data_IF_466663137158
#
_entry.id   IF_466663137158
#
_cell.length_a   1.000
_cell.length_b   1.000
_cell.length_c   1.000
_cell.angle_alpha   90.00
_cell.angle_beta   90.00
_cell.angle_gamma   90.00
#
_symmetry.space_group_name_H-M   'P 1'
#
loop_
_entity.id
_entity.type
_entity.pdbx_description
1 polymer ?
#
# COMPACT_ATOMS: atom_id res chain seq x y z
N UNK A 1 40.55 -62.32 -17.86
CA UNK A 1 39.46 -62.86 -18.38
C UNK A 1 38.16 -61.76 -17.93
N UNK A 2 37.40 -61.33 -18.95
CA UNK A 2 36.73 -60.20 -18.67
C UNK A 2 37.11 -58.71 -18.62
N UNK A 3 37.28 -57.83 -20.04
CA UNK A 3 36.31 -57.21 -20.70
C UNK A 3 35.66 -55.93 -20.19
N UNK A 4 36.42 -55.14 -20.71
CA UNK A 4 35.91 -53.70 -21.49
C UNK A 4 34.87 -53.03 -21.03
N UNK A 5 34.66 -51.66 -21.59
CA UNK A 5 34.84 -50.64 -22.33
C UNK A 5 34.29 -49.62 -21.39
N UNK A 6 34.73 -48.32 -22.27
CA UNK A 6 34.80 -46.64 -22.49
C UNK A 6 33.57 -46.30 -21.78
N UNK A 7 34.73 -44.81 -21.38
CA UNK A 7 34.10 -43.45 -21.50
C UNK A 7 33.30 -42.98 -22.83
N UNK A 8 31.85 -42.27 -22.71
CA UNK A 8 31.97 -41.33 -24.05
C UNK A 8 31.13 -40.14 -23.45
N UNK A 9 32.02 -39.00 -23.11
CA UNK A 9 31.43 -37.82 -23.49
C UNK A 9 31.13 -36.95 -25.12
N UNK A 10 29.88 -36.83 -24.76
CA UNK A 10 29.55 -35.79 -26.18
C UNK A 10 28.67 -34.62 -25.36
N UNK A 11 29.34 -33.39 -25.48
CA UNK A 11 28.67 -32.14 -25.33
C UNK A 11 27.90 -31.82 -26.54
N UNK A 12 26.92 -30.87 -26.78
CA UNK A 12 26.31 -30.38 -27.92
C UNK A 12 26.07 -28.57 -27.66
N UNK A 13 26.68 -28.29 -27.58
CA UNK A 13 26.77 -27.00 -27.69
C UNK A 13 26.07 -26.10 -29.25
N UNK A 14 24.52 -25.33 -29.17
CA UNK A 14 23.79 -24.72 -30.24
C UNK A 14 23.63 -23.60 -29.61
N UNK A 15 24.17 -22.44 -30.42
CA UNK A 15 24.24 -21.08 -30.06
C UNK A 15 22.89 -20.81 -30.97
N UNK A 16 22.56 -19.54 -31.21
CA UNK A 16 21.08 -19.15 -31.31
C UNK A 16 21.12 -18.45 -32.97
N UNK A 17 19.68 -18.44 -33.26
CA UNK A 17 19.66 -17.85 -34.14
C UNK A 17 18.92 -16.06 -33.80
N UNK A 18 19.19 -15.49 -34.38
CA UNK A 18 19.13 -13.86 -34.14
C UNK A 18 17.95 -13.54 -35.77
N UNK A 19 16.53 -13.12 -35.62
CA UNK A 19 15.92 -12.63 -36.22
C UNK A 19 15.98 -11.34 -36.77
N UNK A 20 16.34 -10.15 -37.12
CA UNK A 20 16.74 -9.07 -36.56
C UNK A 20 15.54 -8.52 -37.82
N UNK A 21 14.25 -7.93 -37.61
CA UNK A 21 13.23 -7.41 -38.73
C UNK A 21 13.59 -6.08 -38.24
N UNK A 22 13.91 -5.20 -38.72
CA UNK A 22 13.69 -3.48 -38.82
C UNK A 22 12.40 -3.56 -39.87
N UNK A 23 11.56 -2.44 -39.18
CA UNK A 23 9.92 -2.04 -39.91
C UNK A 23 10.66 -0.86 -39.32
N UNK A 24 10.83 -0.04 -40.37
CA UNK A 24 10.70 1.76 -40.60
C UNK A 24 9.40 2.33 -40.17
N UNK A 25 9.75 3.34 -40.04
CA UNK A 25 9.04 4.07 -39.54
C UNK A 25 8.89 5.40 -40.72
N UNK A 26 7.74 5.79 -41.43
CA UNK A 26 7.57 6.80 -42.10
C UNK A 26 7.55 7.95 -41.49
N UNK A 27 8.56 9.09 -41.72
CA UNK A 27 8.23 10.39 -40.64
C UNK A 27 7.15 11.16 -42.02
N UNK A 28 6.16 11.65 -40.27
CA UNK A 28 4.89 12.61 -40.36
C UNK A 28 4.75 13.87 -39.90
N UNK A 29 5.70 15.29 -40.77
CA UNK A 29 5.91 16.65 -40.46
C UNK A 29 4.54 16.87 -40.69
N UNK A 30 3.32 17.39 -39.99
CA UNK A 30 2.77 18.85 -39.96
C UNK A 30 3.15 20.00 -39.28
N UNK A 31 3.67 20.44 -39.98
CA UNK A 31 3.65 22.17 -39.99
C UNK A 31 1.94 22.85 -40.01
N UNK A 32 1.67 23.50 -38.70
CA UNK A 32 0.93 24.66 -38.76
C UNK A 32 1.04 25.40 -37.87
N UNK A 33 1.57 26.73 -38.79
CA UNK A 33 1.84 28.50 -38.13
C UNK A 33 0.78 28.81 -38.22
N UNK A 34 0.26 30.02 -37.12
CA UNK A 34 -1.18 30.45 -36.90
C UNK A 34 -1.00 31.20 -35.96
N UNK A 35 -0.32 31.98 -35.71
CA UNK A 35 -1.17 33.40 -35.22
C UNK A 35 -1.50 33.73 -33.90
N UNK A 36 -0.45 34.19 -33.28
CA UNK A 36 -1.08 35.93 -32.85
C UNK A 36 -2.11 36.31 -31.95
N UNK A 37 -2.37 36.50 -30.71
CA UNK A 37 -2.81 37.95 -30.32
C UNK A 37 -2.92 37.70 -29.13
N UNK A 38 -2.36 38.56 -28.23
CA UNK A 38 -3.15 39.59 -26.67
C UNK A 38 -2.50 38.77 -25.64
N UNK A 39 -1.28 39.18 -25.56
CA UNK A 39 -1.19 39.75 -23.80
C UNK A 39 -1.96 40.17 -23.18
N UNK A 40 -2.63 39.76 -22.36
CA UNK A 40 -3.69 40.28 -21.35
C UNK A 40 -2.95 40.37 -19.32
N UNK A 41 -2.22 41.22 -19.20
CA UNK A 41 -1.71 41.75 -17.90
C UNK A 41 -2.88 41.89 -17.30
N UNK A 42 -3.18 42.27 -16.01
CA UNK A 42 -4.29 42.70 -15.12
C UNK A 42 -3.19 43.64 -14.54
N UNK A 43 -3.47 45.08 -14.30
CA UNK A 43 -2.81 45.98 -14.25
C UNK A 43 -2.76 46.00 -12.58
N UNK A 44 -1.73 45.88 -11.77
CA UNK A 44 -1.30 45.87 -10.39
C UNK A 44 -2.33 47.72 -9.80
N UNK A 45 -3.21 47.17 -9.22
CA UNK A 45 -3.59 48.63 -8.53
C UNK A 45 -2.69 48.93 -6.78
N UNK A 46 -2.04 50.67 -7.15
CA UNK A 46 -1.01 50.88 -6.02
C UNK A 46 -2.30 51.67 -5.08
N UNK A 47 -2.35 50.87 -4.26
CA UNK A 47 -2.77 51.97 -2.93
C UNK A 47 -2.15 51.45 -1.65
N UNK A 48 -1.66 52.08 -0.97
CA UNK A 48 -0.69 52.35 0.42
C UNK A 48 -0.74 53.86 1.07
N UNK A 49 -0.61 54.03 2.10
CA UNK A 49 -1.19 53.40 3.36
C UNK A 49 -2.20 54.24 4.04
N UNK A 50 -3.01 53.59 5.24
CA UNK A 50 -3.68 54.80 5.87
C UNK A 50 -3.22 53.64 7.28
N UNK A 51 -2.10 54.30 7.97
CA UNK A 51 -2.17 53.72 9.73
C UNK A 51 -3.08 54.70 10.64
N UNK A 52 -4.00 53.39 10.95
CA UNK A 52 -4.71 54.07 12.37
C UNK A 52 -4.54 53.04 13.54
N UNK A 53 -3.94 53.19 14.65
CA UNK A 53 -3.51 51.79 15.68
C UNK A 53 -4.81 52.18 16.56
N UNK A 54 -5.68 51.04 16.88
CA UNK A 54 -6.30 51.16 18.03
C UNK A 54 -6.35 49.60 18.77
N UNK A 55 -6.04 49.21 19.45
CA UNK A 55 -5.45 48.16 20.25
C UNK A 55 -7.50 48.16 21.08
N UNK A 56 -7.42 46.41 20.66
CA UNK A 56 -8.78 45.75 21.48
C UNK A 56 -8.37 44.38 21.78
N UNK A 57 -8.43 43.92 22.48
CA UNK A 57 -7.53 42.12 23.17
C UNK A 57 -8.38 41.10 22.93
N UNK A 58 -7.94 40.16 22.85
CA UNK A 58 -8.14 38.88 23.38
C UNK A 58 -9.48 38.18 22.30
N UNK A 59 -9.28 36.88 21.51
CA UNK A 59 -9.17 35.52 22.09
C UNK A 59 -9.37 34.54 21.07
N UNK A 60 -7.69 34.05 20.80
CA UNK A 60 -7.82 33.22 19.73
C UNK A 60 -9.03 31.83 20.12
N UNK A 61 -8.91 31.27 19.08
CA UNK A 61 -9.65 29.66 19.38
C UNK A 61 -8.75 28.58 18.69
N UNK A 62 -7.19 28.55 18.96
CA UNK A 62 -6.16 27.46 18.72
C UNK A 62 -5.91 26.30 19.31
N UNK A 63 -6.91 25.92 20.50
CA UNK A 63 -6.00 25.49 21.50
C UNK A 63 -7.72 24.18 21.91
N UNK A 64 -8.74 24.35 20.84
CA UNK A 64 -9.25 23.06 20.97
C UNK A 64 -9.44 21.62 20.45
N UNK A 65 -8.68 21.66 19.04
CA UNK A 65 -8.42 20.12 19.29
C UNK A 65 -7.87 19.29 19.60
N UNK A 66 -6.66 20.23 20.23
CA UNK A 66 -5.79 19.28 20.91
C UNK A 66 -6.21 18.85 22.51
N UNK A 67 -6.81 19.12 23.06
CA UNK A 67 -7.47 19.31 24.17
C UNK A 67 -8.27 18.17 24.36
N UNK A 68 -9.43 17.92 22.82
CA UNK A 68 -10.25 16.68 22.90
C UNK A 68 -9.84 15.56 22.01
N UNK A 69 -8.36 15.44 21.65
CA UNK A 69 -7.86 14.69 21.41
C UNK A 69 -6.92 13.89 22.82
N UNK A 70 -6.47 14.66 24.01
CA UNK A 70 -5.61 14.72 24.74
C UNK A 70 -7.07 14.21 25.71
N UNK A 71 -8.44 13.91 26.13
CA UNK A 71 -9.16 14.05 26.52
C UNK A 71 -10.01 12.55 26.18
N UNK A 72 -9.62 12.23 24.98
CA UNK A 72 -9.80 10.81 24.49
C UNK A 72 -8.42 10.21 24.74
N UNK A 73 -7.57 10.41 24.91
CA UNK A 73 -6.34 9.29 25.14
C UNK A 73 -6.27 8.92 27.00
N UNK A 74 -6.67 10.15 27.70
CA UNK A 74 -6.27 10.19 28.92
C UNK A 74 -7.68 8.97 29.84
N UNK A 75 -8.47 8.58 28.83
CA UNK A 75 -9.34 7.42 29.52
C UNK A 75 -8.86 6.19 29.15
N UNK A 76 -7.87 6.02 28.19
CA UNK A 76 -7.00 4.84 27.89
C UNK A 76 -6.10 4.32 28.67
N UNK A 77 -5.65 5.44 29.78
CA UNK A 77 -5.10 4.69 30.90
C UNK A 77 -5.10 3.82 31.67
N UNK A 78 -6.08 2.95 31.55
CA UNK A 78 -6.20 1.56 32.39
C UNK A 78 -6.57 0.72 31.78
N UNK A 79 -5.58 -0.26 31.23
CA UNK A 79 -5.34 -1.29 30.79
C UNK A 79 -6.29 -1.61 29.88
N UNK A 80 -6.29 -0.94 28.47
CA UNK A 80 -7.00 -1.57 27.52
C UNK A 80 -5.99 -2.61 26.41
N UNK A 81 -6.76 -3.66 26.75
CA UNK A 81 -5.99 -4.91 25.89
C UNK A 81 -6.77 -4.97 24.45
N UNK A 82 -6.07 -5.03 23.42
CA UNK A 82 -7.17 -5.33 21.76
C UNK A 82 -6.54 -6.51 21.66
N UNK A 83 -7.94 -7.31 22.09
CA UNK A 83 -8.14 -8.91 21.76
C UNK A 83 -8.04 -8.39 20.04
N UNK A 84 -7.81 -9.47 19.70
CA UNK A 84 -7.11 -9.48 17.81
C UNK A 84 -8.06 -11.06 17.75
N UNK A 85 -8.91 -10.89 16.88
CA UNK A 85 -9.88 -12.61 15.90
C UNK A 85 -9.27 -12.25 15.03
N UNK A 86 -9.42 -13.61 14.31
CA UNK A 86 -9.46 -13.50 12.86
C UNK A 86 -10.73 -13.93 12.37
N UNK A 87 -12.03 -13.27 11.94
CA UNK A 87 -12.85 -12.86 10.94
C UNK A 87 -13.25 -14.03 9.52
N UNK A 88 -11.81 -14.03 8.86
CA UNK A 88 -11.82 -14.56 7.51
C UNK A 88 -10.96 -15.57 7.30
N UNK A 89 -11.55 -16.73 7.49
CA UNK A 89 -10.26 -17.88 7.10
C UNK A 89 -11.23 -19.04 6.28
N UNK A 90 -12.30 -18.44 5.66
CA UNK A 90 -12.75 -19.42 4.62
C UNK A 90 -11.29 -19.65 3.45
N UNK A 91 -11.04 -20.82 3.05
CA UNK A 91 -10.07 -20.91 1.52
C UNK A 91 -10.84 -19.94 0.82
N UNK A 92 -10.30 -18.99 0.37
CA UNK A 92 -10.52 -17.80 -0.96
C UNK A 92 -9.98 -18.88 -2.06
N UNK A 93 -10.29 -18.92 -2.76
CA UNK A 93 -9.63 -19.32 -4.36
C UNK A 93 -8.72 -18.47 -4.49
N UNK A 94 -7.97 -17.94 -4.35
CA UNK A 94 -6.62 -17.01 -4.41
C UNK A 94 -5.38 -18.15 -4.77
N UNK A 95 -4.08 -17.45 -5.74
CA UNK A 95 -2.76 -18.00 -5.82
C UNK A 95 -1.96 -18.53 -4.88
N UNK A 96 -1.88 -16.79 -3.93
CA UNK A 96 -1.12 -16.72 -2.82
C UNK A 96 -2.15 -17.12 -1.31
N UNK A 97 -1.50 -17.39 -0.08
CA UNK A 97 -1.76 -17.06 1.00
C UNK A 97 -0.99 -16.06 1.46
N UNK A 98 -1.66 -15.42 2.27
CA UNK A 98 -1.72 -14.52 3.43
C UNK A 98 -2.06 -14.35 4.70
N UNK A 99 -0.53 -14.28 5.57
CA UNK A 99 -1.20 -13.96 6.83
C UNK A 99 -0.53 -12.58 7.80
N UNK A 100 -1.43 -12.35 8.39
CA UNK A 100 -1.39 -11.13 9.25
C UNK A 100 -1.07 -11.37 10.52
N UNK A 101 -0.12 -10.73 10.97
CA UNK A 101 0.75 -10.78 12.32
C UNK A 101 0.57 -9.23 13.04
N UNK A 102 0.23 -9.29 14.24
CA UNK A 102 0.39 -7.89 15.01
C UNK A 102 1.48 -7.98 16.15
N UNK A 103 2.13 -7.01 16.89
CA UNK A 103 2.68 -7.25 17.92
C UNK A 103 2.13 -7.66 19.06
N UNK A 104 2.40 -8.71 19.90
CA UNK A 104 1.62 -9.23 21.11
C UNK A 104 1.36 -8.02 22.18
N UNK A 105 1.84 -6.84 22.38
CA UNK A 105 1.43 -6.00 23.33
C UNK A 105 1.42 -4.67 22.26
N UNK A 106 0.36 -4.19 22.86
CA UNK A 106 -0.02 -2.86 22.52
C UNK A 106 -0.39 -1.57 23.06
N UNK A 107 1.06 -0.86 23.28
CA UNK A 107 0.84 0.55 23.77
C UNK A 107 -0.31 1.47 22.79
N UNK A 108 -1.10 1.90 23.24
CA UNK A 108 -1.90 3.00 22.73
C UNK A 108 -1.20 4.36 22.37
N UNK A 109 -0.26 4.74 23.14
CA UNK A 109 0.43 5.85 23.08
C UNK A 109 1.78 5.54 21.73
N UNK A 110 2.07 4.42 21.24
CA UNK A 110 2.94 3.94 20.17
C UNK A 110 2.46 3.44 18.79
N UNK A 111 2.82 3.36 17.37
CA UNK A 111 2.24 2.82 16.63
C UNK A 111 2.40 0.87 16.57
N UNK A 112 1.09 0.50 16.72
CA UNK A 112 1.17 -1.07 16.63
C UNK A 112 1.74 -1.46 15.05
N UNK A 113 2.69 -2.33 15.49
CA UNK A 113 3.14 -2.96 14.61
C UNK A 113 2.64 -4.33 13.53
N UNK A 114 1.89 -4.72 11.97
CA UNK A 114 1.50 -5.77 12.14
C UNK A 114 2.28 -6.23 10.68
N UNK A 115 2.13 -7.59 10.47
CA UNK A 115 3.27 -7.85 9.49
C UNK A 115 2.57 -8.89 8.46
N UNK A 116 2.50 -8.45 7.12
CA UNK A 116 1.64 -9.21 6.13
C UNK A 116 2.75 -10.50 5.07
N UNK A 117 2.55 -11.41 5.78
CA UNK A 117 3.50 -12.35 5.61
C UNK A 117 2.79 -12.90 3.93
N UNK A 118 3.08 -12.40 2.64
CA UNK A 118 2.33 -13.74 1.68
C UNK A 118 3.12 -14.53 0.84
N UNK A 119 2.71 -15.71 0.99
CA UNK A 119 3.62 -16.82 0.73
C UNK A 119 2.40 -17.37 -0.91
N UNK A 120 3.37 -18.62 -1.76
CA UNK A 120 3.38 -19.13 -2.76
C UNK A 120 3.24 -20.86 -2.07
N UNK A 121 1.81 -21.11 -2.17
CA UNK A 121 2.04 -22.42 -1.61
C UNK A 121 2.18 -23.45 -2.98
N UNK A 122 2.10 -22.58 -4.15
CA UNK A 122 2.43 -23.82 -5.01
C UNK A 122 3.75 -24.57 -5.58
N UNK A 123 3.89 -25.44 -6.35
CA UNK A 123 4.69 -25.75 -7.54
C UNK A 123 5.73 -25.04 -8.10
N UNK A 124 4.71 -23.89 -8.55
CA UNK A 124 4.84 -23.16 -9.78
C UNK A 124 5.03 -21.51 -9.16
N UNK A 125 5.90 -21.01 -10.28
CA UNK A 125 5.93 -19.50 -9.87
C UNK A 125 4.86 -18.63 -10.16
N UNK A 126 4.03 -17.68 -9.60
CA UNK A 126 3.14 -16.97 -9.93
C UNK A 126 3.52 -15.58 -10.50
N UNK A 127 3.46 -15.02 -11.52
CA UNK A 127 3.43 -13.83 -12.10
C UNK A 127 2.58 -12.97 -11.98
N UNK A 128 3.03 -11.36 -11.16
CA UNK A 128 2.69 -10.41 -10.60
C UNK A 128 2.61 -9.45 -11.36
N UNK A 129 1.88 -8.65 -11.40
CA UNK A 129 1.51 -7.01 -11.86
C UNK A 129 0.98 -6.06 -10.92
N UNK A 130 1.56 -4.63 -10.69
CA UNK A 130 1.08 -3.89 -9.78
C UNK A 130 1.45 -2.48 -10.47
N UNK A 131 0.25 -2.30 -9.98
CA UNK A 131 -0.17 -0.84 -10.99
C UNK A 131 0.54 0.38 -10.29
N UNK A 132 1.41 0.32 -9.00
CA UNK A 132 1.57 1.77 -8.49
C UNK A 132 3.45 0.77 -7.99
N UNK A 133 3.97 1.85 -7.13
CA UNK A 133 5.14 1.20 -5.89
C UNK A 133 4.29 0.33 -5.02
N UNK A 134 2.91 0.25 -4.50
CA UNK A 134 2.78 -0.23 -3.90
C UNK A 134 2.48 -1.67 -3.82
N UNK A 135 3.32 -1.88 -2.88
CA UNK A 135 3.14 -3.73 -2.53
C UNK A 135 1.75 -3.95 -1.91
N UNK A 136 0.72 -3.92 -0.98
CA UNK A 136 0.28 -3.97 0.17
C UNK A 136 -0.51 -2.73 0.72
N UNK A 137 -1.64 -2.50 0.99
CA UNK A 137 -2.47 -1.53 2.17
C UNK A 137 -2.82 -2.89 3.25
N UNK A 138 -3.06 -1.46 4.40
CA UNK A 138 -3.33 -1.71 5.70
C UNK A 138 -5.03 -1.18 5.89
N UNK A 139 -6.16 -1.36 6.14
CA UNK A 139 -7.54 -0.42 6.08
C UNK A 139 -7.63 -0.93 7.80
N UNK A 140 -7.98 0.36 7.65
CA UNK A 140 -8.71 -0.12 8.97
C UNK A 140 -10.13 0.75 9.55
N UNK A 141 -11.53 -0.26 9.43
CA UNK A 141 -12.49 0.33 9.27
C UNK A 141 -13.82 0.02 10.76
N UNK A 142 -14.67 0.72 10.79
CA UNK A 142 -15.37 0.14 12.04
C UNK A 142 -16.06 -0.98 11.48
N UNK A 143 -16.98 -2.19 12.45
CA UNK A 143 -17.62 -3.03 12.18
C UNK A 143 -19.03 -2.69 10.70
N UNK A 144 -19.23 -1.63 10.89
CA UNK A 144 -20.38 -0.62 10.09
C UNK A 144 -19.96 -0.39 8.62
N UNK A 145 -18.16 -0.77 8.56
CA UNK A 145 -17.69 -0.07 7.16
C UNK A 145 -16.89 1.60 6.67
N UNK A 146 -17.25 1.99 7.86
CA UNK A 146 -16.86 3.19 8.13
C UNK A 146 -15.23 3.13 7.99
N UNK A 147 -14.79 3.69 6.94
CA UNK A 147 -12.84 4.03 7.06
C UNK A 147 -12.58 4.50 8.03
N UNK A 148 -11.59 4.24 8.98
CA UNK A 148 -10.97 5.05 10.06
C UNK A 148 -9.67 5.66 10.08
N UNK A 149 -9.03 4.36 8.58
CA UNK A 149 -7.48 4.90 8.43
C UNK A 149 -7.25 3.88 7.34
N UNK A 150 -6.13 4.30 6.25
CA UNK A 150 -5.44 3.03 5.98
C UNK A 150 -4.14 3.63 6.19
N UNK A 151 -3.14 2.59 5.73
CA UNK A 151 -1.68 2.96 5.31
C UNK A 151 -1.81 3.83 4.44
N UNK A 152 -1.66 3.42 3.05
CA UNK A 152 -1.68 4.42 2.18
C UNK A 152 -2.23 5.66 2.45
N UNK A 153 -2.72 6.47 3.00
CA UNK A 153 -3.23 7.83 3.76
C UNK A 153 -1.78 7.96 3.93
N UNK A 154 -1.16 7.89 4.51
CA UNK A 154 0.27 8.18 5.17
C UNK A 154 1.48 8.27 4.48
N UNK A 155 1.20 7.48 2.81
CA UNK A 155 2.29 7.31 2.46
C UNK A 155 2.49 7.53 1.12
N UNK A 156 3.60 7.75 0.55
CA UNK A 156 3.28 8.62 -1.05
C UNK A 156 4.00 6.94 -1.92
N UNK A 157 3.49 6.75 -2.92
CA UNK A 157 4.11 5.73 -3.50
C UNK A 157 4.15 6.23 -5.59
N UNK A 158 5.27 5.74 -6.32
CA UNK A 158 5.02 6.08 -7.46
C UNK A 158 4.52 5.57 -8.58
N UNK A 159 3.76 6.23 -9.78
CA UNK A 159 2.96 5.84 -10.70
C UNK A 159 3.52 4.70 -11.33
N UNK A 160 4.05 3.46 -10.88
CA UNK A 160 5.04 2.73 -12.04
C UNK A 160 4.42 1.37 -12.07
N UNK A 161 3.66 1.02 -13.38
CA UNK A 161 3.46 -0.53 -13.17
C UNK A 161 4.67 -1.61 -13.00
N UNK A 162 4.57 -2.49 -12.05
CA UNK A 162 6.03 -3.30 -12.35
C UNK A 162 5.58 -4.74 -12.54
N UNK A 163 6.15 -5.46 -13.03
CA UNK A 163 5.87 -7.06 -12.88
C UNK A 163 6.94 -7.69 -12.11
N UNK A 164 6.71 -8.87 -11.64
CA UNK A 164 7.64 -9.43 -10.70
C UNK A 164 7.30 -11.01 -10.49
N UNK A 165 7.53 -11.75 -9.69
CA UNK A 165 7.20 -12.90 -9.85
C UNK A 165 7.43 -13.58 -8.43
N UNK A 166 6.74 -14.27 -7.76
CA UNK A 166 6.79 -14.97 -6.75
C UNK A 166 7.11 -16.41 -6.96
N UNK A 167 8.42 -16.79 -6.37
CA UNK A 167 8.61 -18.29 -7.20
C UNK A 167 8.04 -19.10 -5.76
N UNK A 168 7.91 -20.74 -6.20
CA UNK A 168 7.46 -21.71 -5.48
C UNK A 168 7.96 -21.98 -4.02
N UNK A 169 7.27 -21.63 -3.74
CA UNK A 169 6.95 -22.04 -2.14
C UNK A 169 7.96 -20.26 -0.88
N UNK A 170 8.32 -19.05 -1.96
CA UNK A 170 8.73 -18.51 -1.78
C UNK A 170 7.85 -17.44 -0.91
N UNK A 171 8.33 -16.19 0.05
CA UNK A 171 7.43 -15.38 0.90
C UNK A 171 7.86 -13.88 0.58
N UNK A 172 7.06 -13.06 0.64
CA UNK A 172 6.98 -11.94 0.79
C UNK A 172 6.59 -11.36 1.38
N UNK A 173 7.30 -10.33 2.25
CA UNK A 173 7.15 -9.48 3.85
C UNK A 173 6.66 -8.06 3.31
N UNK A 174 5.73 -7.69 3.79
CA UNK A 174 5.53 -6.19 4.28
C UNK A 174 4.86 -5.97 5.32
N UNK A 175 5.69 -4.32 6.46
CA UNK A 175 5.82 -4.15 7.48
C UNK A 175 4.58 -2.98 7.54
N UNK A 176 3.90 -2.91 8.63
CA UNK A 176 2.93 -1.41 8.20
C UNK A 176 2.97 -1.03 10.14
N UNK A 177 3.19 0.12 10.38
CA UNK A 177 3.20 1.09 11.92
C UNK A 177 1.46 1.19 11.95
N UNK A 178 0.70 0.89 12.58
CA UNK A 178 -0.78 1.53 12.62
C UNK A 178 -0.78 2.96 13.67
N UNK A 179 -0.98 4.46 13.44
CA UNK A 179 -0.33 5.27 13.89
C UNK A 179 -1.38 5.03 15.38
N UNK A 180 -1.15 5.67 16.61
CA UNK A 180 -2.20 5.84 17.47
C UNK A 180 -3.90 6.75 17.51
N UNK A 181 -3.37 7.57 16.67
CA UNK A 181 -4.33 8.22 16.13
C UNK A 181 -5.65 7.56 15.31
N UNK A 182 -5.35 6.45 15.17
CA UNK A 182 -6.15 5.49 14.36
C UNK A 182 -6.89 4.19 14.68
N UNK A 183 -6.41 3.87 16.33
CA UNK A 183 -6.64 2.91 17.00
C UNK A 183 -7.27 3.68 17.84
N UNK A 184 -6.94 5.26 18.59
CA UNK A 184 -8.15 6.00 19.46
C UNK A 184 -9.46 5.99 19.04
N UNK A 185 -9.39 5.88 17.17
CA UNK A 185 -10.98 6.19 16.30
C UNK A 185 -11.71 4.15 16.47
N UNK A 186 -11.21 3.57 17.16
CA UNK A 186 -12.04 2.29 17.45
C UNK A 186 -13.06 2.24 18.16
N UNK A 187 -13.95 2.08 17.99
CA UNK A 187 -15.26 1.93 18.53
C UNK A 187 -14.99 1.05 19.64
N UNK A 188 -16.15 0.49 20.42
CA UNK A 188 -16.67 -0.26 21.80
C UNK A 188 -16.81 -1.83 20.72
N UNK A 189 -17.63 -1.23 19.49
CA UNK A 189 -18.16 -2.85 18.94
C UNK A 189 -16.97 -3.10 18.12
N UNK A 190 -15.75 -2.56 18.44
CA UNK A 190 -14.78 -2.90 17.62
C UNK A 190 -14.45 -2.32 16.19
N UNK A 191 -13.41 -2.77 15.18
CA UNK A 191 -12.91 -2.39 14.04
C UNK A 191 -12.12 -3.63 13.59
N UNK A 192 -12.55 -3.42 11.79
CA UNK A 192 -12.03 -4.22 11.48
C UNK A 192 -10.89 -4.31 10.54
N UNK A 193 -9.48 -4.98 10.69
CA UNK A 193 -8.17 -4.44 9.95
C UNK A 193 -8.14 -5.40 9.34
N UNK A 194 -7.87 -5.01 7.62
CA UNK A 194 -7.99 -5.39 6.67
C UNK A 194 -6.98 -5.32 5.84
N UNK A 195 -5.90 -6.55 5.89
CA UNK A 195 -4.42 -6.55 5.02
C UNK A 195 -4.80 -6.90 3.14
N UNK A 196 -4.79 -6.05 2.46
CA UNK A 196 -4.81 -6.24 0.85
C UNK A 196 -3.62 -6.25 0.24
N UNK A 197 -3.56 -7.42 -0.77
CA UNK A 197 -2.44 -7.48 -1.58
C UNK A 197 -2.62 -6.74 -2.67
N UNK A 198 -1.54 -5.71 -3.02
CA UNK A 198 -1.80 -4.66 -4.15
C UNK A 198 -1.91 -5.26 -5.80
N UNK A 199 -0.87 -6.59 -5.92
CA UNK A 199 -0.56 -7.50 -6.89
C UNK A 199 -1.93 -8.08 -7.97
N UNK A 200 -1.92 -7.90 -9.31
CA UNK A 200 -3.13 -8.86 -9.92
C UNK A 200 -1.75 -10.43 -10.63
N UNK A 201 -3.14 -11.19 -10.68
CA UNK A 201 -2.08 -12.25 -10.98
C UNK A 201 -1.96 -12.28 -12.74
N UNK A 202 -0.90 -12.64 -13.48
CA UNK A 202 -1.15 -12.20 -15.06
C UNK A 202 -1.65 -13.69 -15.65
N UNK A 203 -1.45 -14.55 -14.94
CA UNK A 203 -1.74 -15.85 -15.94
C UNK A 203 -3.01 -16.46 -15.21
N UNK A 204 -4.21 -16.02 -14.09
CA UNK A 204 -5.15 -16.35 -13.50
C UNK A 204 -5.96 -15.19 -13.46
N UNK A 205 -7.53 -15.63 -13.61
CA UNK A 205 -8.24 -14.98 -13.08
C UNK A 205 -8.73 -14.76 -11.53
N UNK A 206 -7.88 -15.90 -11.42
CA UNK A 206 -7.96 -16.26 -9.78
C UNK A 206 -7.47 -14.53 -8.99
N UNK A 207 -8.36 -14.27 -7.73
CA UNK A 207 -7.07 -12.87 -7.10
C UNK A 207 -6.02 -13.42 -6.71
N UNK A 208 -4.76 -12.82 -6.75
CA UNK A 208 -3.23 -13.40 -6.32
C UNK A 208 -3.40 -13.37 -4.93
N UNK A 209 -3.73 -12.40 -4.28
CA UNK A 209 -4.65 -13.14 -2.77
C UNK A 209 -5.55 -12.52 -1.93
N UNK A 210 -6.47 -13.42 -1.52
CA UNK A 210 -7.64 -12.55 -0.51
C UNK A 210 -7.06 -11.87 0.77
N UNK A 211 -8.14 -10.98 0.90
CA UNK A 211 -7.82 -10.09 2.11
C UNK A 211 -7.79 -10.96 2.96
N UNK A 212 -6.82 -10.37 4.45
CA UNK A 212 -6.92 -11.03 5.42
C UNK A 212 -7.93 -9.88 6.54
N UNK A 213 -8.53 -10.64 6.96
CA UNK A 213 -9.37 -9.82 7.84
C UNK A 213 -9.31 -9.78 8.88
N UNK A 214 -9.22 -9.02 10.24
CA UNK A 214 -8.93 -8.93 11.76
C UNK A 214 -10.06 -8.21 12.40
N UNK A 215 -10.96 -8.51 13.66
CA UNK A 215 -11.61 -8.15 14.32
C UNK A 215 -10.70 -7.39 15.73
N UNK A 216 -10.84 -5.99 16.24
CA UNK A 216 -10.03 -5.53 16.86
C UNK A 216 -10.59 -5.28 17.62
N UNK A 217 -10.58 -5.41 18.86
CA UNK A 217 -11.80 -5.41 20.10
C UNK A 217 -11.17 -4.91 21.24
N UNK A 218 -11.64 -2.98 22.00
CA UNK A 218 -11.10 -2.93 22.98
C UNK A 218 -11.77 -3.93 24.42
N UNK A 219 -10.83 -4.07 24.88
CA UNK A 219 -11.12 -4.98 26.53
C UNK A 219 -10.40 -3.42 27.72
#
# INVERSE_FOLDING_TARGET
MGKHTAQQVSGSKLQPKQALTRITRPLGMALVAGQLFGCFAPQAQTNAPKTDIRTEAAKQPEVVQTADLAAKLQGIEAKSSLKVEQVSNKPSQALLTGTLSLDAFVDFKQPLKATLTVRNPSTQAVALRYHSGMTADLLLTTVQGKRLWAWSDDMMFTQALRDTQLAAGEELVVRFAIPPKALAGIPNEGAHLEAQFAAKALESELPAMAPVVYLLTLE
#
